data_IF_142084592241
#
_entry.id   IF_142084592241
#
_cell.length_a   1.000
_cell.length_b   1.000
_cell.length_c   1.000
_cell.angle_alpha   90.00
_cell.angle_beta   90.00
_cell.angle_gamma   90.00
#
_symmetry.space_group_name_H-M   'P 1'
#
loop_
_entity.id
_entity.type
_entity.pdbx_description
1 polymer ?
#
# COMPACT_ATOMS: atom_id res chain seq x y z
N UNK A 1 -11.16 -24.81 9.18
CA UNK A 1 -11.50 -23.31 8.31
C UNK A 1 -9.88 -22.91 8.39
N UNK A 2 -9.31 -23.00 6.93
CA UNK A 2 -8.27 -21.96 7.19
C UNK A 2 -8.86 -20.90 6.60
N UNK A 3 -9.15 -19.78 7.65
CA UNK A 3 -9.35 -18.43 7.25
C UNK A 3 -7.83 -17.68 6.34
N UNK A 4 -8.11 -17.70 5.31
CA UNK A 4 -7.04 -16.95 4.70
C UNK A 4 -8.30 -15.73 4.42
N UNK A 5 -7.52 -14.93 5.79
CA UNK A 5 -8.15 -13.46 5.37
C UNK A 5 -6.96 -12.95 4.42
N UNK A 6 -7.57 -12.98 3.09
CA UNK A 6 -7.26 -12.34 2.11
C UNK A 6 -6.19 -10.98 2.08
N UNK A 7 -5.09 -10.91 2.24
CA UNK A 7 -4.00 -9.44 2.38
C UNK A 7 -4.35 -8.90 0.95
N UNK A 8 -5.19 -7.74 1.80
CA UNK A 8 -5.19 -6.84 0.37
C UNK A 8 -4.05 -6.29 -0.18
N UNK A 9 -3.75 -6.58 -1.21
CA UNK A 9 -2.47 -6.88 -2.04
C UNK A 9 -2.71 -5.60 -3.48
N UNK A 10 -2.05 -4.97 -3.50
CA UNK A 10 -1.69 -4.36 -4.71
C UNK A 10 -0.28 -3.55 -5.35
N UNK A 11 -0.44 -4.27 -6.63
CA UNK A 11 0.99 -4.02 -7.17
C UNK A 11 1.17 -2.83 -7.91
N UNK A 12 1.79 -2.04 -8.16
CA UNK A 12 2.27 -0.82 -8.19
C UNK A 12 3.47 -0.84 -9.46
N UNK A 13 3.94 -2.05 -9.35
CA UNK A 13 5.30 -2.06 -10.00
C UNK A 13 5.34 -2.21 -11.73
N UNK A 14 5.71 -0.80 -12.20
CA UNK A 14 5.60 -0.24 -13.78
C UNK A 14 4.71 0.42 -14.18
N UNK A 15 3.74 1.34 -12.85
CA UNK A 15 3.08 1.94 -12.99
C UNK A 15 3.83 3.81 -13.08
N UNK A 16 3.38 3.97 -13.62
CA UNK A 16 3.92 5.72 -13.35
C UNK A 16 3.49 6.68 -12.14
N UNK A 17 3.98 7.34 -11.78
CA UNK A 17 3.88 8.11 -10.55
C UNK A 17 2.24 8.49 -10.40
N UNK A 18 1.67 9.40 -11.91
CA UNK A 18 0.05 9.46 -11.31
C UNK A 18 -0.46 8.42 -11.36
N UNK A 19 -0.39 7.31 -12.10
CA UNK A 19 -0.98 6.37 -11.76
C UNK A 19 -1.04 5.26 -10.50
N UNK A 20 0.06 5.12 -10.05
CA UNK A 20 0.42 4.54 -8.45
C UNK A 20 -0.31 5.63 -7.73
N UNK A 21 -0.33 7.04 -7.79
CA UNK A 21 -0.98 7.85 -6.74
C UNK A 21 -2.57 7.36 -6.76
N UNK A 22 -2.56 7.67 -7.97
CA UNK A 22 -4.51 7.29 -7.73
C UNK A 22 -4.69 5.59 -7.25
N UNK A 23 -4.18 4.78 -8.14
CA UNK A 23 -4.21 3.39 -7.26
C UNK A 23 -3.90 3.55 -5.57
N UNK A 24 -2.87 3.95 -4.72
CA UNK A 24 -2.70 4.24 -3.58
C UNK A 24 -3.77 4.98 -3.21
N UNK A 25 -4.31 6.23 -3.29
CA UNK A 25 -5.69 6.57 -2.67
C UNK A 25 -6.90 5.96 -3.20
N UNK A 26 -7.04 4.93 -3.78
CA UNK A 26 -8.15 4.26 -4.48
C UNK A 26 -8.23 3.30 -3.32
N UNK A 27 -7.02 2.13 -3.11
CA UNK A 27 -6.40 1.46 -2.19
C UNK A 27 -7.03 2.07 -0.71
N UNK A 28 -6.52 3.15 0.01
CA UNK A 28 -6.84 3.45 1.02
C UNK A 28 -8.01 3.91 1.21
N UNK A 29 -9.11 4.33 0.27
CA UNK A 29 -10.47 4.60 0.62
C UNK A 29 -11.04 3.56 0.57
N UNK A 30 -10.64 2.03 -0.01
CA UNK A 30 -11.65 0.85 0.34
C UNK A 30 -10.99 -0.01 1.11
N UNK A 31 -9.81 0.70 2.15
CA UNK A 31 -9.42 0.29 3.07
C UNK A 31 -10.31 0.44 4.55
N UNK A 32 -10.11 1.82 4.17
CA UNK A 32 -11.24 2.75 5.37
C UNK A 32 -12.53 2.31 5.12
N UNK A 33 -13.42 1.94 4.25
CA UNK A 33 -14.71 1.35 3.68
C UNK A 33 -14.77 -0.44 4.09
N UNK A 34 -13.91 -1.23 4.26
CA UNK A 34 -13.62 -2.72 4.30
C UNK A 34 -14.10 -2.66 5.98
N UNK A 35 -14.80 -3.42 6.28
CA UNK A 35 -15.44 -4.26 7.87
C UNK A 35 -14.43 -5.04 8.11
N UNK A 36 -13.41 -5.67 7.07
CA UNK A 36 -13.18 -6.94 7.66
C UNK A 36 -11.82 -6.81 7.51
N UNK A 37 -11.18 -6.40 6.87
CA UNK A 37 -9.49 -5.84 6.59
C UNK A 37 -9.09 -4.84 7.42
N UNK A 38 -7.94 -4.77 8.06
CA UNK A 38 -7.51 -3.57 8.62
C UNK A 38 -6.10 -3.35 8.07
N UNK A 39 -5.65 -4.37 7.34
CA UNK A 39 -4.14 -3.62 6.37
C UNK A 39 -4.45 -3.52 4.89
N UNK A 40 -3.93 -2.83 4.30
CA UNK A 40 -3.34 -3.14 2.74
C UNK A 40 -1.72 -2.74 2.29
N UNK A 41 -1.56 -3.91 1.85
CA UNK A 41 -0.11 -4.29 1.19
C UNK A 41 0.12 -3.65 -0.23
N UNK A 42 0.88 -2.97 -0.10
CA UNK A 42 1.68 -2.06 -1.60
C UNK A 42 2.70 -2.62 -2.60
N UNK A 43 2.87 -3.30 -2.97
CA UNK A 43 3.91 -3.43 -3.98
C UNK A 43 4.42 -2.51 -4.60
N UNK A 44 5.76 -1.81 -4.42
CA UNK A 44 6.50 -0.60 -5.09
C UNK A 44 7.25 -1.16 -6.08
N UNK A 45 7.87 -2.42 -5.87
CA UNK A 45 8.66 -2.67 -6.75
C UNK A 45 10.27 -2.44 -6.67
N UNK A 46 11.58 -3.28 -6.60
CA UNK A 46 12.67 -2.61 -6.78
C UNK A 46 13.30 -1.52 -7.74
N UNK A 47 12.39 -1.00 -8.39
CA UNK A 47 12.99 -0.29 -9.19
C UNK A 47 13.91 1.07 -9.12
N UNK A 48 13.56 2.29 -9.46
CA UNK A 48 14.15 3.54 -9.33
C UNK A 48 13.92 4.02 -7.59
N UNK A 49 12.82 3.00 -7.26
CA UNK A 49 12.22 4.16 -5.90
C UNK A 49 10.96 4.65 -6.05
N UNK A 50 10.83 5.59 -7.16
CA UNK A 50 10.13 6.89 -7.47
C UNK A 50 8.64 5.92 -6.19
N UNK A 51 7.94 5.00 -6.66
CA UNK A 51 7.16 4.76 -6.11
C UNK A 51 6.93 4.45 -4.83
N UNK A 52 7.35 4.06 -4.16
CA UNK A 52 7.87 3.62 -2.77
C UNK A 52 7.63 5.16 -2.31
N UNK A 53 8.70 6.12 -2.23
CA UNK A 53 8.50 7.26 -2.17
C UNK A 53 6.79 8.21 -2.05
N UNK A 54 6.30 7.89 -3.40
CA UNK A 54 4.86 8.11 -3.16
C UNK A 54 3.95 7.50 -2.70
N UNK A 55 3.75 6.22 -2.06
CA UNK A 55 3.24 5.61 -1.06
C UNK A 55 3.77 6.30 0.48
N UNK A 56 4.65 6.22 0.56
CA UNK A 56 4.75 7.13 1.82
C UNK A 56 4.71 8.22 2.08
N UNK A 57 4.85 9.14 0.85
CA UNK A 57 4.20 10.66 1.31
C UNK A 57 2.69 10.60 1.07
N UNK A 58 2.09 9.48 0.80
CA UNK A 58 0.79 9.68 0.56
C UNK A 58 0.39 9.10 1.72
N UNK A 59 1.03 7.98 2.45
CA UNK A 59 0.40 7.45 3.84
C UNK A 59 0.73 8.56 5.25
N UNK A 60 2.08 9.01 4.76
CA UNK A 60 2.31 10.44 5.76
C UNK A 60 1.63 11.43 5.66
N UNK A 61 0.77 11.93 4.82
CA UNK A 61 0.30 12.79 4.39
C UNK A 61 -1.16 12.67 5.01
N UNK A 62 -1.92 11.20 4.29
CA UNK A 62 -3.01 10.62 4.89
C UNK A 62 -2.95 10.44 6.78
N UNK A 63 -1.94 9.96 7.11
CA UNK A 63 -1.99 10.00 8.44
C UNK A 63 -2.09 8.33 8.93
N UNK A 64 -1.82 7.56 7.81
CA UNK A 64 -1.86 5.92 8.09
C UNK A 64 -0.29 5.71 8.60
N UNK A 65 -0.62 4.70 9.31
CA UNK A 65 0.72 4.04 10.14
C UNK A 65 1.30 3.14 8.80
N UNK A 66 2.50 2.62 8.69
CA UNK A 66 2.72 1.75 7.68
C UNK A 66 4.37 1.07 8.51
N UNK A 67 4.48 -0.11 7.73
CA UNK A 67 5.63 -1.08 7.86
C UNK A 67 6.39 -1.23 6.60
N UNK A 68 7.84 -1.79 6.26
CA UNK A 68 8.10 -2.43 5.31
C UNK A 68 7.86 -4.21 5.51
N UNK A 69 7.40 -4.80 4.99
CA UNK A 69 7.78 -6.40 4.79
C UNK A 69 8.61 -6.87 4.74
N UNK A 70 9.66 -6.01 3.73
CA UNK A 70 11.11 -6.49 2.73
C UNK A 70 12.12 -5.87 3.33
N UNK A 71 13.13 -6.43 3.35
CA UNK A 71 14.79 -5.34 3.53
C UNK A 71 14.39 -4.79 2.47
N UNK A 72 14.30 -4.44 1.39
CA UNK A 72 14.39 -3.89 0.03
C UNK A 72 13.51 -2.63 0.32
N UNK A 73 12.55 -2.93 0.91
CA UNK A 73 11.82 -1.81 1.13
C UNK A 73 10.63 -1.19 0.54
N UNK A 74 10.41 -2.40 -0.91
CA UNK A 74 9.62 -2.58 -1.92
C UNK A 74 8.34 -2.98 -1.82
N UNK A 75 7.83 -3.58 -0.33
CA UNK A 75 6.61 -4.13 0.10
C UNK A 75 6.48 -3.36 1.55
N UNK A 76 5.32 -2.29 1.52
CA UNK A 76 4.46 -1.64 2.35
C UNK A 76 3.30 -2.13 2.70
N UNK A 77 3.14 -1.97 4.08
CA UNK A 77 2.16 -2.10 4.32
C UNK A 77 1.65 -1.48 5.33
N UNK A 78 0.31 -0.92 4.79
CA UNK A 78 -0.12 0.21 5.41
C UNK A 78 -1.59 -0.21 6.74
N UNK A 79 -1.53 0.25 7.80
CA UNK A 79 -2.88 -0.23 8.62
C UNK A 79 -3.65 0.98 9.24
N UNK A 80 -4.78 0.19 8.89
CA UNK A 80 -5.99 1.01 8.84
C UNK A 80 -6.60 2.06 10.59
N UNK A 81 -6.52 3.43 10.20
CA UNK A 81 -6.69 4.14 11.09
C UNK A 81 -7.54 3.71 12.16
#
# INVERSE_FOLDING_TARGET
MNFNFDELEVDLHGCDSIEATAIVLNALKELEEDEYHNTYTFIAGNGSGAIKFIVEDILEKEGYRYIYLNKNKSIIKAFKK
#
